data_IF_677881925324
#
_entry.id   IF_677881925324
#
_cell.length_a   1.000
_cell.length_b   1.000
_cell.length_c   1.000
_cell.angle_alpha   90.00
_cell.angle_beta   90.00
_cell.angle_gamma   90.00
#
_symmetry.space_group_name_H-M   'P 1'
#
loop_
_entity.id
_entity.type
_entity.pdbx_description
1 polymer ?
#
# COMPACT_ATOMS: atom_id res chain seq x y z
N UNK A 1 3.66 8.48 7.09
CA UNK A 1 4.13 9.24 8.06
C UNK A 1 4.30 8.36 9.14
N UNK A 2 3.09 7.99 9.95
CA UNK A 2 2.82 6.68 10.90
C UNK A 2 3.14 5.71 11.10
N UNK A 3 3.30 4.96 9.88
CA UNK A 3 3.93 3.73 9.51
C UNK A 3 5.32 3.51 9.57
N UNK A 4 6.30 4.38 9.15
CA UNK A 4 7.47 4.69 9.50
C UNK A 4 7.95 4.81 10.94
N UNK A 5 7.39 5.48 11.41
CA UNK A 5 7.65 5.97 13.06
C UNK A 5 7.28 4.43 13.87
N UNK A 6 6.08 3.75 13.58
CA UNK A 6 5.72 2.13 13.99
C UNK A 6 6.77 1.38 13.91
N UNK A 7 7.47 1.35 12.32
CA UNK A 7 8.58 0.64 12.00
C UNK A 7 9.33 0.28 12.83
N UNK A 8 10.14 1.90 12.76
CA UNK A 8 10.76 2.68 13.66
C UNK A 8 10.96 2.02 15.01
N UNK A 9 10.08 2.26 15.70
CA UNK A 9 9.95 1.89 17.18
C UNK A 9 9.76 0.27 17.35
N UNK A 10 9.77 -0.38 16.64
CA UNK A 10 9.27 -2.16 16.39
C UNK A 10 10.84 -2.93 16.52
N UNK A 11 11.59 -1.88 15.92
CA UNK A 11 13.01 -2.28 15.94
C UNK A 11 13.65 -2.63 14.73
N UNK A 12 12.75 -2.05 13.06
CA UNK A 12 13.30 -1.78 11.87
C UNK A 12 14.67 -1.15 11.98
N UNK A 13 15.50 -1.83 11.55
CA UNK A 13 17.05 -0.93 11.68
C UNK A 13 17.22 -0.18 10.29
N UNK A 14 16.80 -0.37 9.32
CA UNK A 14 17.09 0.08 7.69
C UNK A 14 16.26 0.77 7.06
N UNK A 15 16.05 1.98 6.31
CA UNK A 15 15.08 2.42 5.91
C UNK A 15 15.70 3.18 5.06
N UNK A 16 14.96 3.04 3.58
CA UNK A 16 15.65 4.00 2.42
C UNK A 16 13.64 4.48 1.86
N UNK A 17 14.09 6.22 1.93
CA UNK A 17 13.29 7.24 2.12
C UNK A 17 12.84 7.91 0.54
N UNK A 18 11.68 7.43 -0.16
CA UNK A 18 11.73 8.12 -1.76
C UNK A 18 10.99 8.91 -1.59
N UNK A 19 10.66 10.65 -1.22
CA UNK A 19 9.67 11.46 -1.83
C UNK A 19 10.51 12.79 -1.85
N UNK A 20 9.87 13.01 -3.07
CA UNK A 20 10.49 14.45 -3.54
C UNK A 20 9.71 15.88 -3.16
N UNK A 21 8.70 15.42 -2.35
CA UNK A 21 7.78 16.24 -1.83
C UNK A 21 8.37 17.30 -0.55
N UNK A 22 7.75 18.19 -0.28
CA UNK A 22 7.89 19.42 0.57
C UNK A 22 6.90 19.66 1.63
N UNK A 23 6.93 19.56 2.48
CA UNK A 23 5.87 19.58 3.80
C UNK A 23 5.10 20.84 3.38
N UNK A 24 3.81 20.87 3.17
CA UNK A 24 2.76 21.71 2.94
C UNK A 24 2.24 22.01 3.87
N UNK A 25 1.45 23.28 4.39
CA UNK A 25 0.12 23.55 5.17
C UNK A 25 -0.63 22.77 5.44
N UNK A 26 -1.40 22.45 4.10
CA UNK A 26 -2.53 21.10 3.96
C UNK A 26 -1.83 19.92 4.46
N UNK A 27 -0.45 19.11 4.43
CA UNK A 27 -0.37 18.01 5.13
C UNK A 27 -0.01 18.26 6.94
N UNK A 28 -0.53 19.17 7.52
CA UNK A 28 -0.29 19.02 8.61
C UNK A 28 -1.85 18.86 9.11
N UNK A 29 -2.94 18.48 8.48
CA UNK A 29 -4.14 18.02 8.81
C UNK A 29 -4.61 16.79 8.35
N UNK A 30 -3.49 16.51 7.45
CA UNK A 30 -3.62 15.25 6.28
C UNK A 30 -3.05 14.35 6.08
N UNK A 31 -1.45 14.76 6.96
CA UNK A 31 -0.18 13.92 7.16
C UNK A 31 0.17 14.11 8.46
N UNK A 32 0.89 13.04 8.84
CA UNK A 32 1.65 13.30 10.30
C UNK A 32 2.93 14.32 10.55
N UNK A 33 3.35 15.51 9.75
CA UNK A 33 3.61 16.36 9.84
C UNK A 33 3.07 17.50 10.99
N UNK A 34 3.91 18.15 11.74
CA UNK A 34 3.94 19.01 12.21
C UNK A 34 4.10 20.47 12.12
N UNK A 35 3.80 21.92 12.88
CA UNK A 35 3.68 22.95 11.88
C UNK A 35 5.22 23.43 11.71
N UNK A 36 5.70 23.20 12.46
CA UNK A 36 7.07 23.40 12.66
C UNK A 36 8.07 22.56 11.32
N UNK A 37 7.49 21.37 10.96
CA UNK A 37 8.06 21.05 9.38
C UNK A 37 7.75 21.53 8.18
N UNK A 38 7.06 22.57 7.77
CA UNK A 38 6.59 23.35 6.86
C UNK A 38 7.29 23.94 6.31
N UNK A 39 8.04 23.18 4.91
CA UNK A 39 8.87 24.33 4.50
C UNK A 39 10.34 23.09 4.20
N UNK A 40 9.99 21.88 4.57
CA UNK A 40 10.98 21.03 5.25
C UNK A 40 10.67 20.01 4.21
N UNK A 41 11.83 19.14 3.41
CA UNK A 41 11.56 17.53 2.74
C UNK A 41 11.12 16.40 3.53
N UNK A 42 10.05 15.96 2.73
CA UNK A 42 9.21 15.55 3.61
C UNK A 42 9.82 13.90 4.11
N UNK A 43 10.94 13.50 3.25
CA UNK A 43 12.30 12.66 3.14
C UNK A 43 12.62 12.86 4.69
N UNK A 44 13.04 13.85 4.70
CA UNK A 44 14.72 14.18 6.24
C UNK A 44 13.78 14.93 7.16
N UNK A 45 12.46 14.85 7.33
CA UNK A 45 11.52 15.24 8.32
C UNK A 45 11.33 14.05 8.97
N UNK A 46 10.63 12.61 8.17
CA UNK A 46 10.78 11.51 8.35
C UNK A 46 11.88 10.79 8.77
N UNK A 47 13.43 10.71 8.11
CA UNK A 47 14.32 10.66 8.60
C UNK A 47 14.26 11.01 10.08
N UNK A 48 14.81 12.09 10.48
CA UNK A 48 14.44 13.11 11.76
C UNK A 48 14.47 12.20 12.51
N UNK A 49 12.41 11.37 12.39
CA UNK A 49 11.67 11.53 13.40
C UNK A 49 12.15 9.43 13.61
N UNK A 50 12.58 9.03 12.54
CA UNK A 50 13.18 7.70 12.83
C UNK A 50 14.66 7.77 13.66
N UNK A 51 14.83 8.52 13.41
CA UNK A 51 16.55 8.65 14.32
C UNK A 51 15.92 9.24 16.06
N UNK A 52 14.76 9.72 16.02
CA UNK A 52 14.38 10.34 17.48
C UNK A 52 13.85 8.92 18.31
N UNK A 53 13.36 8.03 17.27
CA UNK A 53 12.55 7.09 17.97
C UNK A 53 13.61 5.94 17.87
N UNK A 54 14.62 5.85 17.52
CA UNK A 54 15.71 4.63 17.03
C UNK A 54 17.06 5.01 16.43
N UNK A 55 17.82 5.44 17.30
CA UNK A 55 19.14 6.07 17.10
C UNK A 55 20.01 5.60 16.10
N UNK A 56 20.07 3.88 16.36
CA UNK A 56 21.38 2.94 15.64
C UNK A 56 20.53 2.46 14.39
N UNK A 57 19.06 3.34 14.30
CA UNK A 57 18.67 2.43 12.66
C UNK A 57 19.58 3.77 11.22
N UNK A 58 19.80 3.12 10.35
CA UNK A 58 20.48 3.59 9.16
C UNK A 58 19.10 4.07 8.28
N UNK A 59 19.14 5.40 7.75
CA UNK A 59 18.25 5.90 7.00
C UNK A 59 19.11 6.82 5.90
N UNK A 60 18.63 6.90 4.80
CA UNK A 60 18.85 7.24 3.31
C UNK A 60 17.42 7.69 2.78
N UNK A 61 17.98 8.60 2.59
CA UNK A 61 16.67 9.65 1.55
C UNK A 61 17.25 10.33 0.52
N UNK A 62 16.48 10.34 -0.32
CA UNK A 62 15.81 10.59 -1.74
C UNK A 62 14.99 11.42 -2.26
N UNK A 63 15.24 12.33 -2.30
CA UNK A 63 14.27 13.34 -2.28
C UNK A 63 13.45 13.80 -4.15
N UNK A 64 13.38 12.48 -4.52
CA UNK A 64 12.84 12.86 -5.70
C UNK A 64 11.69 11.60 -5.77
N UNK A 65 11.00 11.76 -7.04
CA UNK A 65 10.04 10.61 -7.08
C UNK A 65 10.71 9.11 -7.49
N UNK A 66 9.65 8.06 -8.17
CA UNK A 66 10.23 6.55 -8.20
C UNK A 66 10.74 6.88 -9.08
N UNK A 67 9.99 7.76 -10.34
CA UNK A 67 10.59 7.69 -12.07
C UNK A 67 11.84 8.62 -12.15
N UNK A 68 11.91 9.41 -11.12
CA UNK A 68 13.65 10.28 -11.29
C UNK A 68 14.66 9.42 -10.82
N UNK A 69 14.75 8.27 -10.32
CA UNK A 69 15.64 7.40 -9.87
C UNK A 69 16.60 7.06 -10.78
N UNK A 70 18.07 7.03 -11.02
CA UNK A 70 18.93 6.32 -11.86
C UNK A 70 19.06 4.80 -11.67
N UNK A 71 18.60 4.39 -10.65
CA UNK A 71 18.53 2.73 -10.70
C UNK A 71 17.59 2.61 -9.89
N UNK A 72 16.35 2.66 -9.66
CA UNK A 72 15.70 2.11 -9.16
C UNK A 72 15.18 0.53 -8.95
N UNK A 73 15.89 -0.10 -9.35
CA UNK A 73 16.53 -1.64 -8.98
C UNK A 73 17.42 -1.48 -8.25
N UNK A 74 18.48 -0.73 -7.96
CA UNK A 74 19.75 -0.68 -7.32
C UNK A 74 19.21 -0.22 -5.92
N UNK A 75 18.23 0.83 -6.09
CA UNK A 75 17.42 0.95 -4.77
C UNK A 75 16.87 0.07 -3.97
N UNK A 76 15.38 -0.35 -5.06
CA UNK A 76 14.95 -1.49 -4.29
C UNK A 76 15.68 -2.84 -4.05
N UNK A 77 16.70 -3.09 -4.79
CA UNK A 77 17.47 -4.12 -4.32
C UNK A 77 17.93 -4.80 -3.07
N UNK A 78 18.59 -3.60 -2.06
CA UNK A 78 18.66 -3.64 -0.92
C UNK A 78 17.21 -3.93 0.38
N UNK A 79 16.17 -3.82 -0.14
CA UNK A 79 14.87 -4.15 0.72
C UNK A 79 14.59 -5.27 0.83
N UNK A 80 14.18 -6.14 1.99
CA UNK A 80 13.56 -6.81 2.60
C UNK A 80 11.75 -6.52 2.18
N UNK A 81 11.78 -5.49 1.96
CA UNK A 81 10.44 -5.26 2.15
C UNK A 81 9.80 -3.68 1.45
N UNK A 82 9.04 -3.40 0.52
CA UNK A 82 8.59 -2.14 -0.17
C UNK A 82 7.54 -1.91 0.29
N UNK A 83 7.34 -0.80 1.15
CA UNK A 83 6.20 0.22 1.19
C UNK A 83 5.93 1.27 -0.03
N UNK A 84 4.73 1.12 -1.11
CA UNK A 84 4.49 1.83 -1.58
C UNK A 84 2.99 2.65 -1.57
N UNK A 85 3.58 3.66 -0.72
CA UNK A 85 2.42 4.96 -0.25
C UNK A 85 2.26 6.09 -1.14
N UNK A 86 2.42 5.99 -2.78
CA UNK A 86 2.22 6.87 -3.41
C UNK A 86 0.60 7.11 -3.94
N UNK A 87 0.41 7.91 -4.18
CA UNK A 87 -1.07 8.74 -5.11
C UNK A 87 -1.26 8.51 -6.45
N UNK A 88 -0.04 7.51 -6.67
CA UNK A 88 0.19 7.18 -8.50
C UNK A 88 0.11 6.12 -8.89
N UNK A 89 -0.63 5.85 -9.66
CA UNK A 89 -1.30 4.04 -9.92
C UNK A 89 0.04 3.86 -10.89
N UNK A 90 0.41 4.67 -11.52
CA UNK A 90 1.62 4.24 -12.03
C UNK A 90 2.67 4.29 -11.92
N UNK A 91 3.25 5.32 -10.74
CA UNK A 91 4.14 4.60 -9.80
C UNK A 91 3.91 3.26 -9.01
N UNK A 92 2.68 2.66 -8.44
CA UNK A 92 2.56 1.45 -7.92
C UNK A 92 2.66 0.50 -8.73
N UNK A 93 2.62 0.66 -10.15
CA UNK A 93 2.62 -0.63 -11.25
C UNK A 93 3.96 -0.59 -11.61
N UNK A 94 4.96 0.44 -11.61
CA UNK A 94 5.89 0.65 -12.01
C UNK A 94 6.80 -0.32 -10.51
N UNK A 95 6.59 0.26 -9.58
CA UNK A 95 7.10 -0.22 -8.21
C UNK A 95 6.61 -1.85 -7.80
N UNK A 96 5.68 -2.44 -8.58
CA UNK A 96 5.15 -4.09 -8.24
C UNK A 96 6.11 -4.28 -9.81
N UNK A 97 6.28 -4.01 -10.46
CA UNK A 97 6.70 -4.63 -11.76
C UNK A 97 8.49 -4.78 -11.33
N UNK A 98 9.04 -3.83 -10.37
CA UNK A 98 10.74 -3.86 -10.21
C UNK A 98 10.37 -4.89 -9.08
N UNK A 99 9.66 -5.10 -8.25
CA UNK A 99 9.37 -5.85 -7.12
C UNK A 99 9.26 -7.42 -7.68
N UNK A 100 8.54 -7.95 -8.79
CA UNK A 100 8.34 -9.05 -9.49
C UNK A 100 9.68 -9.13 -9.88
N UNK A 101 10.19 -8.34 -10.84
CA UNK A 101 11.66 -8.67 -11.27
C UNK A 101 13.32 -9.14 -10.06
N UNK A 102 12.73 -8.06 -9.71
CA UNK A 102 13.95 -8.60 -8.18
C UNK A 102 13.40 -9.86 -7.21
N UNK A 103 12.38 -10.25 -7.03
CA UNK A 103 11.69 -10.96 -6.19
C UNK A 103 11.73 -10.61 -4.47
N UNK A 104 10.92 -8.80 -4.42
CA UNK A 104 11.35 -8.11 -3.44
C UNK A 104 9.71 -8.79 -3.03
N UNK A 105 9.21 -8.69 -1.66
CA UNK A 105 8.06 -8.31 -1.05
C UNK A 105 7.28 -6.78 -1.24
N UNK A 106 6.45 -6.55 -1.65
CA UNK A 106 5.87 -4.81 -1.66
C UNK A 106 4.95 -4.94 -1.03
N UNK A 107 4.34 -3.69 -0.33
CA UNK A 107 2.86 -3.59 -0.39
C UNK A 107 2.47 -2.35 -0.85
N UNK A 108 1.74 -2.15 -1.66
CA UNK A 108 0.70 -0.91 -2.23
C UNK A 108 -0.46 -0.51 -1.26
N UNK A 109 -0.02 0.63 -0.64
CA UNK A 109 -1.13 1.30 0.53
C UNK A 109 -1.83 2.36 -0.34
N UNK A 110 -3.17 2.45 -0.35
CA UNK A 110 -4.18 3.83 -0.86
C UNK A 110 -4.87 3.62 -0.08
N UNK A 111 -5.83 5.02 -0.59
CA UNK A 111 -7.38 5.28 -0.56
C UNK A 111 -7.91 5.13 -1.55
N UNK A 112 -9.21 4.38 -1.22
CA UNK A 112 -10.26 5.08 -2.67
C UNK A 112 -11.56 5.25 -2.30
N UNK A 113 -12.39 5.26 -3.07
CA UNK A 113 -13.73 5.83 -2.68
C UNK A 113 -14.08 7.15 -2.08
N UNK A 114 -13.59 8.13 -2.19
CA UNK A 114 -13.14 9.17 -1.24
C UNK A 114 -12.90 9.13 -0.23
N UNK A 115 -12.00 8.71 0.25
CA UNK A 115 -11.69 7.84 1.71
C UNK A 115 -12.21 6.88 2.03
N UNK A 116 -12.98 6.51 1.94
CA UNK A 116 -14.27 5.36 2.05
C UNK A 116 -13.21 4.36 2.05
N UNK A 117 -12.38 4.13 1.76
CA UNK A 117 -11.96 3.00 1.48
C UNK A 117 -10.04 2.73 1.64
N UNK A 118 -9.73 2.09 2.78
CA UNK A 118 -8.03 1.51 2.15
C UNK A 118 -8.01 0.18 1.94
N UNK A 119 -6.88 0.24 1.01
CA UNK A 119 -6.61 -1.15 0.31
C UNK A 119 -5.05 -0.87 0.83
N UNK A 120 -4.47 -2.71 1.09
CA UNK A 120 -3.10 -2.70 1.12
C UNK A 120 -2.97 -4.04 -0.36
N UNK A 121 -2.54 -3.97 -1.21
CA UNK A 121 -2.29 -4.92 -1.91
C UNK A 121 -0.83 -5.41 -1.95
N UNK A 122 -0.85 -6.30 -2.14
CA UNK A 122 0.81 -7.40 -1.45
C UNK A 122 1.38 -7.37 -2.83
N UNK A 123 2.40 -7.21 -3.92
CA UNK A 123 3.21 -7.95 -4.73
C UNK A 123 4.29 -8.67 -3.99
N UNK A 124 3.68 -9.60 -3.96
CA UNK A 124 4.93 -10.97 -2.91
C UNK A 124 5.89 -11.98 -3.61
N UNK A 125 7.08 -12.08 -2.99
CA UNK A 125 8.43 -12.93 -3.67
C UNK A 125 7.95 -13.74 -4.21
N UNK A 126 7.62 -14.65 -5.54
CA UNK A 126 7.30 -15.60 -6.60
C UNK A 126 5.88 -15.17 -6.49
N UNK A 127 5.38 -14.39 -7.33
CA UNK A 127 3.84 -14.07 -7.03
C UNK A 127 2.62 -14.45 -8.28
N UNK A 128 3.67 -16.08 -8.90
CA UNK A 128 2.83 -16.74 -10.08
C UNK A 128 1.97 -17.28 -9.41
N UNK A 129 0.72 -16.97 -9.44
CA UNK A 129 -0.17 -17.56 -9.10
C UNK A 129 -1.21 -16.74 -7.84
N UNK A 130 -0.80 -16.25 -7.11
CA UNK A 130 -0.90 -15.03 -6.20
C UNK A 130 -1.61 -13.88 -6.69
N UNK A 131 -1.26 -13.13 -7.65
CA UNK A 131 -0.97 -11.94 -8.40
C UNK A 131 0.16 -10.55 -8.33
N UNK A 132 0.12 -9.58 -8.58
CA UNK A 132 0.58 -8.19 -8.42
C UNK A 132 -0.67 -7.15 -8.65
N UNK A 133 0.06 -5.92 -7.97
CA UNK A 133 -1.32 -4.76 -7.77
C UNK A 133 -1.88 -4.78 -9.32
N UNK A 134 -1.42 -5.34 -10.73
CA UNK A 134 -2.51 -4.98 -12.01
C UNK A 134 -3.24 -6.60 -12.24
N UNK A 135 -2.88 -6.91 -10.77
CA UNK A 135 -4.01 -8.29 -10.91
C UNK A 135 -5.45 -8.05 -9.92
N UNK A 136 -4.96 -7.51 -8.89
CA UNK A 136 -5.86 -6.99 -7.41
C UNK A 136 -6.60 -5.70 -8.07
N UNK A 137 -6.20 -4.70 -8.65
CA UNK A 137 -6.69 -3.41 -9.34
C UNK A 137 -7.08 -3.19 -10.76
N UNK A 138 -7.20 -4.37 -11.53
CA UNK A 138 -7.12 -4.67 -12.90
C UNK A 138 -8.23 -3.41 -13.58
N UNK A 139 -9.45 -3.32 -13.21
CA UNK A 139 -10.16 -2.44 -13.97
C UNK A 139 -10.20 -1.33 -13.50
N UNK A 140 -8.98 -0.59 -12.53
CA UNK A 140 -8.36 0.41 -12.20
C UNK A 140 -6.88 0.86 -13.18
N UNK A 141 -6.63 -0.14 -12.89
CA UNK A 141 -5.54 -0.61 -14.43
C UNK A 141 -5.61 0.01 -15.50
N UNK A 142 -6.74 -0.72 -16.07
CA UNK A 142 -7.33 -1.05 -17.47
C UNK A 142 -7.71 0.97 -17.62
N UNK A 143 -8.59 1.21 -16.77
CA UNK A 143 -8.79 2.73 -17.02
C UNK A 143 -7.38 3.92 -17.43
N UNK A 144 -6.59 3.46 -16.53
CA UNK A 144 -5.42 4.33 -16.52
C UNK A 144 -4.63 4.16 -17.55
N UNK A 145 -4.46 2.99 -18.40
CA UNK A 145 -4.18 2.70 -19.17
C UNK A 145 -4.80 3.42 -20.39
N UNK A 146 -6.20 3.23 -20.22
CA UNK A 146 -6.90 3.82 -21.21
C UNK A 146 -7.31 5.76 -21.09
N UNK A 147 -6.12 6.28 -20.21
CA UNK A 147 -5.92 7.66 -20.01
C UNK A 147 -6.57 8.34 -18.79
N UNK A 148 -7.23 7.30 -18.53
CA UNK A 148 -8.57 8.03 -17.00
C UNK A 148 -7.29 8.84 -15.88
N UNK A 149 -7.47 9.89 -15.72
CA UNK A 149 -7.18 10.03 -14.42
C UNK A 149 -7.91 10.48 -13.60
N UNK A 150 -7.56 9.88 -12.61
CA UNK A 150 -8.53 10.15 -10.88
C UNK A 150 -8.71 11.48 -10.97
N UNK A 151 -9.58 12.12 -10.27
CA UNK A 151 -9.40 13.48 -10.00
C UNK A 151 -8.66 13.88 -8.73
N UNK A 152 -8.02 14.60 -8.67
CA UNK A 152 -6.87 15.05 -7.49
C UNK A 152 -7.64 14.93 -6.67
N UNK A 153 -7.24 14.19 -5.11
CA UNK A 153 -7.96 14.23 -3.86
C UNK A 153 -7.32 15.15 -2.74
N UNK A 154 -8.38 15.81 -2.45
CA UNK A 154 -8.52 17.37 -1.40
C UNK A 154 -9.68 16.78 -0.82
N UNK A 155 -9.23 16.45 0.97
CA UNK A 155 -9.66 16.27 1.79
C UNK A 155 -10.26 14.85 2.70
N UNK A 156 -9.02 14.61 3.02
CA UNK A 156 -8.59 13.69 3.90
C UNK A 156 -8.05 14.26 5.30
N UNK A 157 -8.88 13.78 6.46
CA UNK A 157 -8.73 14.51 7.77
C UNK A 157 -7.31 13.12 8.17
N UNK A 158 -6.68 13.55 8.51
CA UNK A 158 -5.47 13.04 9.22
C UNK A 158 -5.50 11.24 9.44
N UNK A 159 -7.21 11.28 10.16
CA UNK A 159 -7.51 9.80 11.08
C UNK A 159 -7.35 8.78 9.75
N UNK A 160 -7.71 8.99 8.77
CA UNK A 160 -7.79 8.16 7.41
C UNK A 160 -6.34 7.35 7.08
N UNK A 161 -5.16 8.42 6.87
CA UNK A 161 -4.27 8.16 6.69
C UNK A 161 -3.42 7.50 7.73
N UNK A 162 -3.74 7.80 8.66
CA UNK A 162 -3.35 7.24 10.07
C UNK A 162 -3.65 5.89 10.50
N UNK A 163 -4.55 5.22 10.06
CA UNK A 163 -5.65 4.40 10.32
C UNK A 163 -4.91 3.37 8.90
N UNK A 164 -4.70 3.74 7.50
CA UNK A 164 -3.85 3.09 6.86
C UNK A 164 -2.65 2.48 6.96
N UNK A 165 -1.88 3.56 7.51
CA UNK A 165 -0.60 3.54 7.68
C UNK A 165 -0.59 2.66 8.90
N UNK A 166 -0.95 2.50 9.85
CA UNK A 166 -0.82 1.40 11.05
C UNK A 166 -1.26 -0.28 10.63
N UNK A 167 -2.36 -0.27 9.73
CA UNK A 167 -2.50 -1.83 9.22
C UNK A 167 -1.62 -1.88 8.26
N UNK A 168 -1.03 -0.76 7.35
CA UNK A 168 0.44 -1.54 6.46
C UNK A 168 1.42 -1.65 7.51
N UNK A 169 1.91 -1.12 8.75
CA UNK A 169 2.84 -1.55 9.46
C UNK A 169 2.75 -2.95 10.16
N UNK A 170 1.32 -3.01 10.47
CA UNK A 170 0.93 -4.55 10.77
C UNK A 170 1.43 -5.61 10.06
N UNK A 171 0.76 -5.33 8.60
CA UNK A 171 1.00 -6.46 7.35
C UNK A 171 2.79 -6.33 7.81
N UNK A 172 3.20 -5.41 7.50
CA UNK A 172 4.55 -5.28 6.84
C UNK A 172 5.31 -5.98 7.82
N UNK A 173 5.32 -5.76 9.24
CA UNK A 173 5.77 -6.57 10.89
C UNK A 173 5.56 -7.66 10.62
N UNK A 174 4.01 -8.06 10.23
CA UNK A 174 3.62 -9.73 10.25
C UNK A 174 4.24 -10.51 8.81
N UNK A 175 4.82 -9.67 8.09
CA UNK A 175 5.13 -10.45 6.91
C UNK A 175 6.92 -10.96 7.53
N UNK A 176 7.60 -9.61 7.91
CA UNK A 176 8.86 -10.14 7.93
C UNK A 176 8.95 -10.90 9.08
N UNK A 177 8.06 -11.06 9.86
CA UNK A 177 8.32 -11.86 11.18
C UNK A 177 8.03 -13.25 10.45
N UNK A 178 6.89 -13.80 9.45
CA UNK A 178 6.41 -14.84 9.13
C UNK A 178 7.88 -15.23 8.24
N UNK A 179 8.39 -14.42 7.23
CA UNK A 179 9.55 -15.12 6.94
C UNK A 179 11.03 -15.58 7.45
N UNK A 180 10.82 -15.11 8.63
CA UNK A 180 12.01 -15.59 9.47
C UNK A 180 11.28 -16.81 10.37
N UNK A 181 10.24 -16.85 9.68
CA UNK A 181 9.84 -18.28 10.80
C UNK A 181 9.67 -18.10 12.43
N UNK A 182 9.17 -16.65 12.57
CA UNK A 182 9.27 -15.93 13.95
C UNK A 182 8.06 -16.92 14.85
N UNK A 183 7.86 -17.31 16.08
CA UNK A 183 7.11 -17.56 16.80
C UNK A 183 6.16 -16.57 17.63
N UNK A 184 6.35 -15.75 17.10
CA UNK A 184 5.60 -14.57 17.52
C UNK A 184 3.95 -14.78 17.06
N UNK A 185 2.89 -14.11 17.81
CA UNK A 185 1.72 -14.36 17.15
C UNK A 185 1.32 -13.37 15.85
N UNK A 186 1.94 -12.28 15.52
CA UNK A 186 1.96 -11.17 14.61
C UNK A 186 2.42 -12.14 13.27
N UNK A 187 3.58 -13.05 12.99
CA UNK A 187 3.41 -13.49 12.16
C UNK A 187 2.20 -14.25 11.36
N UNK A 188 1.51 -14.55 12.52
CA UNK A 188 0.38 -15.49 11.51
C UNK A 188 -0.47 -14.43 10.77
N UNK A 189 -0.40 -13.21 10.92
CA UNK A 189 -0.71 -12.27 9.97
C UNK A 189 -0.44 -12.06 8.80
N UNK A 190 1.45 -12.48 8.64
CA UNK A 190 1.81 -11.91 7.50
C UNK A 190 2.05 -13.61 6.90
N UNK A 191 1.36 -14.61 7.31
CA UNK A 191 0.61 -15.91 6.75
C UNK A 191 -0.42 -15.83 6.44
N UNK A 192 -1.00 -14.92 6.53
CA UNK A 192 -2.56 -15.18 6.20
C UNK A 192 -2.94 -14.32 4.70
N UNK A 193 -1.71 -13.26 5.46
CA UNK A 193 -1.45 -12.41 4.19
C UNK A 193 -0.99 -13.01 2.75
N UNK A 194 -0.03 -13.72 2.81
CA UNK A 194 0.54 -14.41 1.47
C UNK A 194 -0.73 -15.25 1.18
N UNK A 195 -1.42 -15.70 1.66
CA UNK A 195 -2.54 -16.52 0.64
C UNK A 195 -3.59 -15.60 0.09
N UNK A 196 -3.77 -14.47 0.63
CA UNK A 196 -4.97 -12.71 0.38
C UNK A 196 -3.81 -11.67 0.26
N UNK A 197 -3.43 -11.52 -0.73
CA UNK A 197 -2.54 -10.63 -0.27
C UNK A 197 -3.16 -9.02 -0.66
N UNK A 198 -4.23 -8.86 -1.06
CA UNK A 198 -5.29 -7.85 -0.64
C UNK A 198 -6.15 -7.47 0.18
N UNK A 199 -6.12 -7.12 0.78
CA UNK A 199 -6.89 -6.27 1.77
C UNK A 199 -7.60 -4.84 2.06
N UNK A 200 -8.77 -5.22 1.35
CA UNK A 200 -9.66 -3.88 1.49
C UNK A 200 -10.72 -3.85 2.45
N UNK A 201 -10.93 -2.39 3.37
CA UNK A 201 -11.38 -2.37 4.37
C UNK A 201 -12.08 -0.45 4.36
N UNK A 202 -12.90 -0.96 4.75
CA UNK A 202 -14.01 0.98 5.17
C UNK A 202 -13.59 1.73 6.33
N UNK A 203 -13.50 2.81 6.35
CA UNK A 203 -13.59 4.10 6.50
C UNK A 203 -14.61 4.48 7.11
N UNK A 204 -15.65 3.87 7.16
CA UNK A 204 -16.77 4.04 7.50
C UNK A 204 -17.55 3.15 7.37
N UNK A 205 -19.27 3.79 7.47
CA UNK A 205 -20.43 2.63 7.55
C UNK A 205 -20.51 2.06 6.46
N UNK A 206 -20.51 0.63 6.05
CA UNK A 206 -20.88 -0.26 4.98
C UNK A 206 -22.40 -0.09 4.83
N UNK A 207 -23.04 0.70 3.55
CA UNK A 207 -24.10 1.68 3.34
C UNK A 207 -25.07 0.10 3.72
N UNK A 208 -25.09 -0.86 3.33
CA UNK A 208 -26.00 -2.08 3.31
C UNK A 208 -26.18 -2.99 4.31
N UNK A 209 -25.11 -2.57 5.33
CA UNK A 209 -25.07 -3.72 6.51
C UNK A 209 -25.11 -2.94 7.88
N UNK A 210 -25.07 -1.22 8.00
CA UNK A 210 -24.73 -0.29 8.96
C UNK A 210 -23.40 -0.93 9.84
N UNK A 211 -23.11 -1.67 9.58
CA UNK A 211 -21.38 -2.44 10.20
C UNK A 211 -20.59 -1.24 10.04
N UNK A 212 -19.53 -0.80 10.58
CA UNK A 212 -18.63 -0.25 10.81
C UNK A 212 -17.46 -1.03 10.71
N UNK A 213 -16.55 -1.60 9.71
CA UNK A 213 -15.63 -3.06 9.43
C UNK A 213 -16.31 -4.04 8.81
N UNK A 214 -16.17 -4.51 7.88
CA UNK A 214 -14.74 -5.32 7.52
C UNK A 214 -13.79 -5.40 6.91
N UNK A 215 -12.42 -5.72 7.28
CA UNK A 215 -11.52 -5.78 6.16
C UNK A 215 -11.62 -7.32 4.96
N UNK A 216 -11.75 -7.37 4.45
CA UNK A 216 -12.62 -8.28 2.96
C UNK A 216 -10.80 -8.45 2.21
N UNK A 217 -10.96 -9.53 2.16
CA UNK A 217 -10.06 -10.10 1.04
C UNK A 217 -10.70 -9.98 0.38
N UNK A 218 -10.13 -8.88 -1.29
CA UNK A 218 -11.38 -8.87 -2.50
C UNK A 218 -9.91 -9.28 -3.48
N UNK A 219 -10.36 -9.83 -4.74
CA UNK A 219 -9.41 -9.74 -5.70
C UNK A 219 -10.54 -10.00 -7.09
N UNK A 220 -10.19 -8.69 -7.83
CA UNK A 220 -11.62 -8.20 -9.33
C UNK A 220 -10.92 -10.16 -9.72
N UNK A 221 -12.02 -10.46 -9.91
CA UNK A 221 -11.94 -11.87 -10.91
C UNK A 221 -11.29 -11.67 -12.34
N UNK A 222 -10.34 -12.38 -12.73
CA UNK A 222 -9.74 -11.99 -13.93
C UNK A 222 -10.16 -13.05 -15.05
N UNK A 223 -10.38 -11.90 -16.22
CA UNK A 223 -11.23 -12.45 -17.45
C UNK A 223 -10.53 -14.28 -17.74
N UNK A 224 -11.43 -15.17 -18.49
CA UNK A 224 -10.60 -16.27 -18.69
C UNK A 224 -9.87 -16.25 -19.87
N UNK A 225 -8.83 -17.11 -19.60
CA UNK A 225 -7.71 -16.58 -20.83
C UNK A 225 -6.49 -15.50 -20.50
N UNK A 226 -7.15 -14.78 -19.76
CA UNK A 226 -6.25 -13.23 -19.57
C UNK A 226 -4.95 -13.95 -18.65
N UNK A 227 -3.73 -13.70 -18.75
CA UNK A 227 -2.71 -13.57 -18.29
C UNK A 227 -1.77 -12.11 -18.14
N UNK A 228 -1.11 -11.45 -16.80
CA UNK A 228 -0.69 -10.65 -16.30
C UNK A 228 0.28 -10.45 -16.88
N UNK A 229 0.59 -9.05 -17.78
CA UNK A 229 1.70 -9.00 -18.55
C UNK A 229 3.11 -8.33 -17.32
N UNK A 230 2.51 -8.21 -16.15
CA UNK A 230 3.56 -7.80 -15.23
C UNK A 230 3.96 -9.16 -14.22
N UNK A 231 2.71 -10.38 -13.77
CA UNK A 231 3.82 -11.15 -13.31
C UNK A 231 3.64 -12.55 -13.64
N UNK A 232 2.81 -12.66 -14.62
CA UNK A 232 2.47 -13.91 -15.27
C UNK A 232 1.54 -14.74 -14.60
N UNK A 233 0.45 -14.17 -13.67
CA UNK A 233 -0.41 -14.50 -13.25
C UNK A 233 -1.47 -14.54 -14.13
N UNK A 234 -2.27 -15.98 -14.45
CA UNK A 234 -3.37 -16.53 -15.14
C UNK A 234 -4.51 -16.94 -14.54
N UNK A 235 -4.76 -17.21 -13.58
CA UNK A 235 -5.89 -17.72 -12.55
C UNK A 235 -6.11 -16.87 -11.52
N UNK A 236 -6.74 -17.23 -10.57
CA UNK A 236 -7.25 -16.96 -9.12
C UNK A 236 -6.56 -17.86 -8.27
N UNK A 237 -5.92 -18.06 -7.35
CA UNK A 237 -5.76 -19.11 -6.85
C UNK A 237 -6.79 -19.30 -5.52
N UNK A 238 -8.13 -18.26 -5.26
CA UNK A 238 -8.72 -18.12 -4.82
C UNK A 238 -10.03 -17.56 -4.98
N UNK A 239 -11.14 -18.28 -5.05
CA UNK A 239 -12.14 -16.89 -5.56
C UNK A 239 -12.46 -15.98 -4.97
N UNK A 240 -12.87 -14.77 -5.74
CA UNK A 240 -13.35 -13.75 -4.42
C UNK A 240 -14.19 -13.50 -3.27
N UNK A 241 -14.02 -13.49 -2.48
CA UNK A 241 -15.34 -13.66 -1.13
C UNK A 241 -16.34 -12.75 -1.88
N UNK A 242 -17.68 -13.73 -2.18
CA UNK A 242 -18.71 -12.19 -3.32
C UNK A 242 -18.63 -11.46 -2.61
N UNK A 243 -18.81 -10.06 -2.96
CA UNK A 243 -19.46 -8.83 -2.62
C UNK A 243 -21.14 -9.35 -2.50
N UNK A 244 -21.45 -9.05 -1.93
CA UNK A 244 -22.98 -9.28 -1.47
C UNK A 244 -23.73 -8.43 -2.33
N UNK A 245 -24.35 -9.08 -3.74
CA UNK A 245 -25.40 -8.41 -4.80
C UNK A 245 -25.73 -7.01 -3.73
N UNK A 246 -25.70 -5.52 -4.10
CA UNK A 246 -26.49 -4.74 -3.26
C UNK A 246 -27.91 -5.15 -3.90
N UNK A 247 -28.94 -4.93 -2.62
CA UNK A 247 -30.36 -5.30 -2.96
C UNK A 247 -31.23 -3.76 -3.06
N UNK A 248 -29.86 -2.66 -3.65
CA UNK A 248 -30.90 -1.08 -4.22
C UNK A 248 -30.31 -1.11 -5.42
N UNK A 249 -29.68 -2.27 -6.36
CA UNK A 249 -29.90 -1.86 -7.66
C UNK A 249 -30.52 -1.14 -8.40
N UNK A 250 -31.91 -1.43 -8.24
CA UNK A 250 -33.21 -1.01 -8.83
C UNK A 250 -33.64 0.43 -8.29
N UNK A 251 -32.83 1.11 -7.12
CA UNK A 251 -33.23 2.24 -6.42
C UNK A 251 -32.77 3.65 -7.13
N UNK A 252 -31.55 3.38 -8.01
CA UNK A 252 -30.85 4.26 -8.97
C UNK A 252 -31.18 4.88 -10.23
N UNK A 253 -32.09 3.42 -10.63
CA UNK A 253 -33.03 3.82 -11.60
C UNK A 253 -34.46 4.57 -11.43
N UNK A 254 -34.81 5.13 -10.35
CA UNK A 254 -36.30 5.83 -10.58
C UNK A 254 -35.83 6.96 -10.09
#
# INVERSE_FOLDING_TARGET
MSNIEVLASTGIGHFILVDGGIVERENIGQSGFACDDIGELKGDVAANRVKRINPDARVETFPCRDNELEDLDAVLGGADLVIDGTDSLSAAIRLSRAAVQLGIDALHIRTEGDNRQYVIAGTLRNPAGLGCVRCFLKSACDLHEAGHQSPPFYNSHRIVPETLNVKAAWVALGLLHYRVGSTLSIASIGEHFTQLPCWIGLNGIHAASGEIFPIRAYREPLPVGWRCPVCGTSACAKPPVQRPEDPNQERDRQ
#
